data_IF_980038020555
#
_entry.id   IF_980038020555
#
_cell.length_a   1.000
_cell.length_b   1.000
_cell.length_c   1.000
_cell.angle_alpha   90.00
_cell.angle_beta   90.00
_cell.angle_gamma   90.00
#
_symmetry.space_group_name_H-M   'P 1'
#
loop_
_entity.id
_entity.type
_entity.pdbx_description
1 polymer ?
#
# COMPACT_ATOMS: atom_id res chain seq x y z
N UNK A 1 8.19 17.75 -7.39
CA UNK A 1 8.80 16.92 -8.40
C UNK A 1 8.05 16.75 -9.65
N UNK A 2 8.25 16.73 -10.68
CA UNK A 2 6.80 16.25 -11.57
C UNK A 2 6.98 14.31 -11.76
N UNK A 3 6.07 13.69 -12.58
CA UNK A 3 6.09 12.54 -12.71
C UNK A 3 7.01 11.38 -13.43
N UNK A 4 7.33 12.62 -14.75
CA UNK A 4 8.22 12.28 -15.51
C UNK A 4 9.89 12.64 -14.65
N UNK A 5 10.30 13.14 -13.97
CA UNK A 5 11.31 13.29 -12.94
C UNK A 5 12.12 12.34 -12.33
N UNK A 6 10.35 11.74 -10.93
CA UNK A 6 10.34 10.47 -10.45
C UNK A 6 11.02 9.63 -11.66
N UNK A 7 10.33 9.14 -12.83
CA UNK A 7 10.62 8.27 -13.55
C UNK A 7 12.31 8.09 -14.15
N UNK A 8 12.77 9.01 -14.37
CA UNK A 8 13.79 9.36 -14.59
C UNK A 8 14.93 8.95 -13.67
N UNK A 9 14.54 9.30 -12.16
CA UNK A 9 15.49 9.63 -11.59
C UNK A 9 15.10 8.11 -10.80
N UNK A 10 14.21 7.33 -10.77
CA UNK A 10 14.21 6.10 -10.70
C UNK A 10 14.83 5.09 -11.52
N UNK A 11 14.87 5.14 -12.89
CA UNK A 11 15.75 4.21 -13.91
C UNK A 11 16.93 4.25 -13.39
N UNK A 12 17.59 5.64 -13.67
CA UNK A 12 19.12 5.95 -12.94
C UNK A 12 19.65 5.06 -11.78
N UNK A 13 18.69 5.21 -10.67
CA UNK A 13 18.54 4.31 -9.06
C UNK A 13 18.80 2.58 -9.59
N UNK A 14 17.70 1.99 -10.48
CA UNK A 14 17.81 1.07 -10.65
C UNK A 14 19.17 0.30 -11.64
N UNK A 15 19.78 1.27 -12.41
CA UNK A 15 20.99 1.14 -13.17
C UNK A 15 22.07 0.97 -12.25
N UNK A 16 21.56 1.77 -11.20
CA UNK A 16 23.00 1.35 -10.06
C UNK A 16 22.66 0.54 -9.16
N UNK A 17 21.70 -0.21 -8.97
CA UNK A 17 21.29 -1.24 -7.67
C UNK A 17 21.08 -0.62 -6.62
N UNK A 18 20.62 0.82 -6.74
CA UNK A 18 20.65 1.60 -5.18
C UNK A 18 19.24 1.14 -4.98
N UNK A 19 18.31 0.18 -4.55
CA UNK A 19 17.29 -0.10 -3.53
C UNK A 19 16.51 0.55 -3.11
N UNK A 20 17.46 1.26 -2.17
CA UNK A 20 16.65 2.07 -1.00
C UNK A 20 16.35 4.06 -1.32
N UNK A 21 17.02 3.71 -2.74
CA UNK A 21 16.69 5.23 -3.49
C UNK A 21 15.36 4.49 -4.36
N UNK A 22 15.57 3.72 -4.81
CA UNK A 22 14.53 3.09 -6.06
C UNK A 22 12.77 3.13 -4.57
N UNK A 23 12.79 2.80 -3.71
CA UNK A 23 11.44 2.17 -2.64
C UNK A 23 11.42 3.85 -2.45
N UNK A 24 12.33 5.22 -2.32
CA UNK A 24 11.58 6.38 -1.80
C UNK A 24 10.80 6.87 -2.90
N UNK A 25 11.42 6.95 -4.16
CA UNK A 25 11.01 7.52 -5.65
C UNK A 25 9.56 6.42 -5.97
N UNK A 26 9.99 5.50 -5.57
CA UNK A 26 8.09 4.58 -5.66
C UNK A 26 7.55 5.13 -4.73
N UNK A 27 7.77 5.47 -3.94
CA UNK A 27 6.62 6.09 -2.98
C UNK A 27 6.29 7.52 -2.97
N UNK A 28 6.83 7.72 -3.38
CA UNK A 28 7.13 9.50 -3.84
C UNK A 28 5.87 9.35 -5.49
N UNK A 29 6.24 8.82 -6.04
CA UNK A 29 5.87 8.57 -7.10
C UNK A 29 4.14 8.18 -6.74
N UNK A 30 4.23 7.22 -5.98
CA UNK A 30 2.33 6.86 -5.32
C UNK A 30 1.81 7.79 -4.56
N UNK A 31 2.50 8.41 -3.77
CA UNK A 31 1.76 9.85 -3.15
C UNK A 31 1.35 10.44 -4.12
N UNK A 32 1.82 11.19 -5.49
CA UNK A 32 0.93 11.90 -6.27
C UNK A 32 0.07 11.42 -7.42
N UNK A 33 -0.21 10.00 -7.26
CA UNK A 33 -0.92 9.23 -8.76
C UNK A 33 -1.52 8.23 -8.77
N UNK A 34 -1.30 7.40 -7.48
CA UNK A 34 -2.05 6.26 -7.21
C UNK A 34 -2.80 6.42 -5.85
N UNK A 35 -4.31 6.40 -5.90
CA UNK A 35 -5.30 6.78 -4.84
C UNK A 35 -5.40 5.19 -4.51
N UNK A 36 -5.43 5.11 -2.55
CA UNK A 36 -5.57 3.87 -2.56
C UNK A 36 -7.58 4.01 -2.56
N UNK A 37 -7.91 2.55 -2.92
CA UNK A 37 -9.39 2.18 -3.36
C UNK A 37 -9.61 0.67 -2.93
N UNK A 38 -10.88 0.70 -3.06
CA UNK A 38 -11.23 -0.93 -2.57
C UNK A 38 -12.73 -0.68 -3.26
N UNK A 39 -13.24 -2.27 -4.01
CA UNK A 39 -13.89 -2.41 -4.22
C UNK A 39 -15.67 -2.11 -4.09
N UNK A 40 -16.51 -1.25 -4.84
CA UNK A 40 -17.84 -1.12 -4.37
C UNK A 40 -18.37 -1.09 -5.53
N UNK A 41 -19.83 -2.32 -5.33
CA UNK A 41 -20.56 -2.58 -6.37
C UNK A 41 -21.62 -0.96 -6.48
N UNK A 42 -22.15 -0.33 -4.81
CA UNK A 42 -22.82 0.93 -5.31
C UNK A 42 -21.79 2.03 -5.37
N UNK A 43 -20.59 2.17 -6.19
CA UNK A 43 -20.21 3.36 -6.84
C UNK A 43 -20.00 3.00 -8.25
N UNK A 44 -20.61 3.98 -9.26
CA UNK A 44 -20.65 4.30 -10.55
C UNK A 44 -19.54 3.80 -11.20
N UNK A 45 -18.03 3.65 -10.44
CA UNK A 45 -16.69 3.37 -11.02
C UNK A 45 -16.23 2.23 -10.36
N UNK A 46 -16.72 1.20 -10.05
CA UNK A 46 -16.34 -0.33 -9.67
C UNK A 46 -15.43 -0.41 -8.39
N UNK A 47 -14.94 1.21 -8.04
CA UNK A 47 -14.07 1.47 -6.96
C UNK A 47 -14.56 2.20 -5.88
N UNK A 48 -14.45 2.59 -4.80
CA UNK A 48 -14.25 3.92 -4.16
C UNK A 48 -13.15 4.11 -3.25
N UNK A 49 -12.84 5.26 -3.25
CA UNK A 49 -11.49 6.02 -3.37
C UNK A 49 -11.48 6.00 -1.09
N UNK A 50 -10.57 5.30 -0.60
CA UNK A 50 -10.12 5.75 0.38
C UNK A 50 -9.23 6.66 0.88
N UNK A 51 -9.17 8.07 1.36
CA UNK A 51 -8.75 8.71 2.27
C UNK A 51 -7.34 8.60 2.85
N UNK A 52 -5.74 8.03 2.36
CA UNK A 52 -5.34 7.62 2.87
C UNK A 52 -3.72 8.48 2.60
N UNK A 53 -2.34 8.24 3.01
CA UNK A 53 -1.35 8.78 2.81
C UNK A 53 -0.54 7.30 2.99
N UNK A 54 0.45 7.15 1.99
CA UNK A 54 1.41 6.27 1.79
C UNK A 54 2.73 6.12 2.72
N UNK A 55 2.79 4.92 3.21
CA UNK A 55 3.94 5.75 4.24
C UNK A 55 5.15 4.73 4.08
N UNK A 56 4.84 3.23 3.58
CA UNK A 56 5.90 2.41 3.02
C UNK A 56 5.43 1.21 2.47
N UNK A 57 6.87 0.98 1.40
CA UNK A 57 6.38 -0.07 0.81
C UNK A 57 7.34 -1.00 0.97
N UNK A 58 7.19 -2.36 0.65
CA UNK A 58 7.30 -3.51 1.42
C UNK A 58 7.71 -4.70 0.01
N UNK A 59 8.78 -4.62 -0.30
CA UNK A 59 9.15 -5.71 -1.57
C UNK A 59 9.16 -7.59 -1.08
N UNK A 60 8.19 -8.09 -1.61
CA UNK A 60 7.97 -9.01 -1.97
C UNK A 60 7.05 -9.88 -0.22
N UNK A 61 6.27 -9.02 0.11
CA UNK A 61 5.28 -9.09 0.86
C UNK A 61 4.17 -9.85 0.91
N UNK A 62 3.80 -9.98 -0.51
CA UNK A 62 2.72 -10.85 -0.68
C UNK A 62 2.89 -12.34 -0.49
N UNK A 63 1.58 -12.78 -0.44
CA UNK A 63 1.93 -14.14 -0.76
C UNK A 63 2.58 -15.06 -2.22
N UNK A 64 2.76 -14.26 -3.00
CA UNK A 64 3.41 -14.76 -3.90
C UNK A 64 4.68 -13.61 -4.56
N UNK A 65 5.29 -13.27 -3.77
CA UNK A 65 6.31 -12.05 -3.52
C UNK A 65 6.03 -10.37 -4.06
N UNK A 66 4.24 -10.20 -3.85
CA UNK A 66 4.31 -9.14 -4.31
C UNK A 66 4.51 -8.10 -3.59
N UNK A 67 4.83 -6.78 -4.40
CA UNK A 67 5.13 -5.33 -3.52
C UNK A 67 3.65 -5.37 -2.45
N UNK A 68 3.77 -4.82 -1.83
CA UNK A 68 2.88 -4.31 -1.19
C UNK A 68 3.04 -2.99 -0.31
N UNK A 69 1.81 -2.21 -0.09
CA UNK A 69 2.13 -0.70 0.30
C UNK A 69 1.21 -0.57 1.37
N UNK A 70 1.75 0.37 2.45
CA UNK A 70 1.24 0.60 3.94
C UNK A 70 0.36 1.65 3.90
N UNK A 71 -0.16 2.24 3.91
CA UNK A 71 -1.04 3.18 4.21
C UNK A 71 -1.44 4.01 5.47
N UNK A 72 -1.40 5.22 6.02
CA UNK A 72 -2.52 5.64 7.32
C UNK A 72 -3.67 6.21 6.44
N UNK A 73 -4.68 5.79 7.10
CA UNK A 73 -5.67 6.13 6.68
C UNK A 73 -6.34 7.89 7.43
N UNK A 74 -7.26 8.71 7.33
CA UNK A 74 -7.50 9.64 8.27
C UNK A 74 -8.11 9.52 9.62
N UNK A 75 -8.30 8.51 9.86
CA UNK A 75 -8.56 7.51 11.24
C UNK A 75 -8.12 6.98 12.16
N UNK A 76 -6.29 6.91 11.80
CA UNK A 76 -5.15 6.65 12.01
C UNK A 76 -5.17 5.06 12.11
N UNK A 77 -5.55 4.28 11.22
CA UNK A 77 -5.72 2.74 10.95
C UNK A 77 -4.58 3.01 9.87
N UNK A 78 -3.57 1.78 9.82
CA UNK A 78 -3.53 1.16 8.78
C UNK A 78 -3.92 0.14 7.89
N UNK A 79 -3.60 0.57 6.63
CA UNK A 79 -4.09 -0.44 5.58
C UNK A 79 -2.87 -0.63 4.67
N UNK A 80 -3.38 -2.31 3.82
CA UNK A 80 -2.60 -2.78 3.47
C UNK A 80 -3.30 -2.20 1.94
N UNK A 81 -2.12 -2.71 0.56
CA UNK A 81 -2.08 -2.25 -0.42
C UNK A 81 -1.73 -3.23 -1.55
N UNK A 82 -1.79 -3.60 -2.72
CA UNK A 82 -1.11 -4.02 -4.02
C UNK A 82 -0.43 -2.64 -4.40
N UNK A 83 0.53 -3.14 -5.24
CA UNK A 83 1.49 -1.54 -5.71
C UNK A 83 0.70 -0.70 -6.97
N UNK A 84 -1.05 -1.19 -7.14
CA UNK A 84 -1.75 -0.50 -7.67
C UNK A 84 -2.64 0.53 -6.78
N UNK A 85 -2.44 0.75 -5.34
CA UNK A 85 -3.36 1.18 -4.91
C UNK A 85 -4.70 0.50 -4.48
N UNK A 86 -4.90 -1.06 -5.00
CA UNK A 86 -5.76 -1.85 -4.41
C UNK A 86 -5.89 -1.98 -3.22
N UNK A 87 -6.63 -1.60 -2.00
CA UNK A 87 -6.98 -2.41 -1.08
C UNK A 87 -7.09 -3.65 -0.95
N UNK A 88 -6.24 -4.79 -0.20
CA UNK A 88 -6.08 -5.62 0.38
C UNK A 88 -6.65 -5.92 1.51
N UNK A 89 -7.35 -5.65 2.44
CA UNK A 89 -7.84 -6.28 3.10
C UNK A 89 -8.71 -7.36 3.56
N UNK A 90 -7.72 -8.23 4.35
CA UNK A 90 -8.96 -9.17 4.87
C UNK A 90 -9.14 -7.74 6.66
N UNK A 91 -10.48 -7.87 7.37
CA UNK A 91 -9.93 -7.21 8.70
C UNK A 91 -9.00 -7.91 9.44
N UNK A 92 -8.39 -6.82 10.37
CA UNK A 92 -7.08 -6.69 11.01
C UNK A 92 -7.27 -8.41 11.62
N UNK A 93 -6.21 -8.57 11.91
CA UNK A 93 -6.12 -9.32 12.97
C UNK A 93 -6.82 -9.16 14.32
N UNK A 94 -8.17 -9.25 14.44
CA UNK A 94 -8.85 -9.14 15.76
C UNK A 94 -8.06 -10.24 16.39
N UNK A 95 -7.47 -10.24 17.25
CA UNK A 95 -6.82 -11.00 18.22
C UNK A 95 -7.60 -12.24 18.11
N UNK A 96 -7.73 -13.91 18.00
CA UNK A 96 -8.13 -14.74 18.17
C UNK A 96 -8.81 -14.51 19.93
N UNK A 97 -9.70 -13.75 19.95
CA UNK A 97 -10.08 -14.09 21.60
C UNK A 97 -10.56 -15.23 21.78
N UNK A 98 -9.80 -16.24 22.76
CA UNK A 98 -10.46 -17.65 23.03
C UNK A 98 -11.12 -17.38 23.77
N UNK A 99 -12.24 -17.24 23.85
CA UNK A 99 -13.09 -17.68 24.77
C UNK A 99 -12.41 -18.40 26.44
N UNK A 100 -12.66 -17.45 27.38
CA UNK A 100 -12.32 -17.23 28.98
C UNK A 100 -12.12 -18.63 29.34
N UNK A 101 -13.57 -19.33 28.86
CA UNK A 101 -13.67 -20.75 29.34
C UNK A 101 -13.04 -22.11 28.94
N UNK A 102 -11.50 -21.14 27.55
CA UNK A 102 -10.70 -22.53 26.71
C UNK A 102 -9.51 -22.36 27.54
N UNK A 103 -9.58 -21.10 28.52
CA UNK A 103 -8.49 -20.59 29.44
C UNK A 103 -7.76 -21.86 31.17
N UNK A 104 -8.26 -22.83 30.76
CA UNK A 104 -8.33 -23.55 32.05
C UNK A 104 -7.53 -25.05 31.84
#
# INVERSE_FOLDING_TARGET
>A
MTIDELKRQAAKAARRGDVAKMDELELAYIKLAVPLTVADSSYDGDRAVILASPIRLFRGAGPNGETRIQWMRSDGIYAMSDINGHFIGEPDDAPTLFPLEMAA
#
